data_IF_437565204374
#
_entry.id   IF_437565204374
#
_cell.length_a   1.000
_cell.length_b   1.000
_cell.length_c   1.000
_cell.angle_alpha   90.00
_cell.angle_beta   90.00
_cell.angle_gamma   90.00
#
_symmetry.space_group_name_H-M   'P 1'
#
loop_
_entity.id
_entity.type
_entity.pdbx_description
1 polymer ?
#
# COMPACT_ATOMS: atom_id res chain seq x y z
N UNK A 1 -13.25 3.48 6.30
CA UNK A 1 -14.48 2.39 6.12
C UNK A 1 -14.65 1.81 6.89
N UNK A 2 -16.08 1.93 8.14
CA UNK A 2 -16.01 0.50 8.62
C UNK A 2 -17.35 -0.30 7.73
N UNK A 3 -16.75 -1.70 7.35
CA UNK A 3 -17.35 -2.56 6.87
C UNK A 3 -18.24 -3.41 7.10
N UNK A 4 -18.28 -3.50 8.88
CA UNK A 4 -19.13 -4.68 9.52
C UNK A 4 -20.32 -3.57 9.56
N UNK A 5 -20.18 -2.12 9.63
CA UNK A 5 -21.81 -1.07 9.27
C UNK A 5 -22.04 -0.60 8.53
N UNK A 6 -20.68 -0.68 7.49
CA UNK A 6 -21.13 0.24 6.21
C UNK A 6 -20.60 2.18 6.46
N UNK A 7 -20.24 2.21 7.96
CA UNK A 7 -20.02 3.79 7.63
C UNK A 7 -18.78 4.31 7.36
N UNK A 8 -18.88 5.65 6.97
CA UNK A 8 -17.72 6.22 6.22
C UNK A 8 -17.50 7.19 6.74
N UNK A 9 -16.12 7.44 7.63
CA UNK A 9 -16.07 8.57 8.46
C UNK A 9 -14.67 9.42 7.92
N UNK A 10 -14.81 10.50 7.61
CA UNK A 10 -14.08 11.80 7.30
C UNK A 10 -13.31 12.23 8.38
N UNK A 11 -11.59 11.99 8.32
CA UNK A 11 -11.02 13.05 9.35
C UNK A 11 -9.77 13.41 8.56
N UNK A 12 -9.49 14.77 9.28
CA UNK A 12 -8.38 15.65 8.95
C UNK A 12 -7.35 14.40 9.41
N UNK A 13 -6.36 14.40 7.90
CA UNK A 13 -5.15 13.51 8.46
C UNK A 13 -4.09 14.29 8.92
N UNK A 14 -3.11 13.83 9.83
CA UNK A 14 -1.95 14.48 10.17
C UNK A 14 -1.16 13.55 10.51
N UNK A 15 0.14 13.77 10.07
CA UNK A 15 1.13 12.08 9.85
C UNK A 15 1.67 12.59 11.58
N UNK A 16 1.93 14.28 12.40
CA UNK A 16 1.98 13.90 13.77
C UNK A 16 0.72 14.10 14.46
N UNK A 17 0.30 12.74 15.12
CA UNK A 17 -1.06 13.06 15.97
C UNK A 17 -1.58 14.18 16.71
N UNK A 18 -0.14 14.39 17.47
CA UNK A 18 -0.12 15.35 18.32
C UNK A 18 0.65 16.78 18.01
N UNK A 19 0.06 17.25 16.74
CA UNK A 19 0.35 18.25 15.86
C UNK A 19 -0.72 19.12 16.11
N UNK A 20 -0.41 20.50 16.69
CA UNK A 20 -1.81 21.49 17.42
C UNK A 20 -1.73 22.17 15.59
N UNK A 21 -3.06 22.16 15.24
CA UNK A 21 -3.67 23.08 13.96
C UNK A 21 -3.22 24.28 14.16
N UNK A 22 -2.35 25.00 14.01
CA UNK A 22 -2.36 26.49 13.97
C UNK A 22 -3.18 27.59 13.00
N UNK A 23 -3.28 27.03 11.58
CA UNK A 23 -4.83 27.57 10.95
C UNK A 23 -5.95 27.00 10.90
N UNK A 24 -6.98 27.74 11.48
CA UNK A 24 -8.03 27.46 11.57
C UNK A 24 -8.60 27.55 9.71
N UNK A 25 -9.57 27.00 9.40
CA UNK A 25 -10.58 26.37 8.21
C UNK A 25 -11.91 27.38 8.39
N UNK A 26 -12.45 27.41 7.52
CA UNK A 26 -13.93 28.29 7.61
C UNK A 26 -14.92 26.93 7.44
N UNK A 27 -14.12 25.77 6.97
CA UNK A 27 -14.83 24.63 6.83
C UNK A 27 -14.71 23.48 7.92
N UNK A 28 -13.78 23.97 8.71
CA UNK A 28 -13.80 23.07 9.70
C UNK A 28 -12.87 21.46 9.55
N UNK A 29 -12.43 21.53 8.24
CA UNK A 29 -11.52 20.12 7.81
C UNK A 29 -12.66 19.26 7.16
N UNK A 30 -13.53 19.75 6.60
CA UNK A 30 -14.62 18.93 5.77
C UNK A 30 -14.62 19.45 4.43
N UNK A 31 -14.93 18.10 3.69
CA UNK A 31 -14.70 17.45 1.83
C UNK A 31 -15.51 17.13 1.70
N UNK A 32 -16.73 17.70 0.52
CA UNK A 32 -17.69 17.10 0.22
C UNK A 32 -16.54 15.85 -0.97
N UNK A 33 -16.53 14.64 -0.97
CA UNK A 33 -15.25 13.59 -1.32
C UNK A 33 -16.17 12.54 -2.36
N UNK A 34 -15.56 12.21 -3.52
CA UNK A 34 -16.31 11.57 -4.21
C UNK A 34 -15.42 10.16 -4.34
N UNK A 35 -15.90 9.31 -3.97
CA UNK A 35 -15.56 7.90 -3.55
C UNK A 35 -15.46 7.24 -4.59
N UNK A 36 -15.07 6.76 -5.27
CA UNK A 36 -14.50 6.07 -6.55
C UNK A 36 -14.46 4.38 -5.67
N UNK A 37 -14.91 3.44 -5.61
CA UNK A 37 -14.57 2.52 -5.10
C UNK A 37 -15.07 0.83 -5.68
N UNK A 38 -14.71 -0.39 -5.00
CA UNK A 38 -14.92 -1.26 -5.71
C UNK A 38 -15.05 -2.35 -4.87
N UNK A 39 -16.23 -3.12 -4.94
CA UNK A 39 -16.47 -4.77 -3.70
C UNK A 39 -16.01 -5.82 -4.38
N UNK A 40 -14.84 -7.01 -3.96
CA UNK A 40 -14.41 -7.89 -4.27
C UNK A 40 -14.10 -7.63 -5.85
N UNK A 41 -13.37 -7.11 -6.76
CA UNK A 41 -12.90 -6.89 -7.84
C UNK A 41 -13.81 -5.87 -8.64
N UNK A 42 -15.28 -5.62 -8.03
CA UNK A 42 -15.97 -5.22 -9.08
C UNK A 42 -16.42 -3.87 -8.82
N UNK A 43 -16.14 -2.82 -9.89
CA UNK A 43 -16.29 -1.61 -9.59
C UNK A 43 -17.46 -0.95 -9.35
N UNK A 44 -17.78 -0.63 -8.28
CA UNK A 44 -19.09 0.08 -7.93
C UNK A 44 -19.48 1.50 -8.12
N UNK A 45 -20.91 1.76 -8.23
CA UNK A 45 -21.47 3.33 -8.41
C UNK A 45 -20.42 4.13 -7.70
N UNK A 46 -20.10 5.16 -8.05
CA UNK A 46 -19.54 6.11 -7.32
C UNK A 46 -20.29 7.17 -5.89
N UNK A 47 -19.73 7.04 -4.74
CA UNK A 47 -20.93 7.78 -4.34
C UNK A 47 -19.52 8.93 -3.43
N UNK A 48 -20.73 9.79 -2.64
CA UNK A 48 -20.34 11.31 -2.35
C UNK A 48 -20.64 11.27 -0.78
N UNK A 49 -19.32 10.97 -0.37
CA UNK A 49 -19.21 11.73 1.26
C UNK A 49 -19.89 13.03 1.38
N UNK A 50 -20.74 13.38 1.51
CA UNK A 50 -21.56 15.24 1.79
C UNK A 50 -21.02 15.72 3.17
N UNK A 51 -21.42 14.66 4.48
CA UNK A 51 -20.69 15.01 5.49
C UNK A 51 -19.42 14.30 6.27
N UNK A 52 -19.46 14.85 7.34
CA UNK A 52 -18.23 14.48 8.23
C UNK A 52 -18.34 12.76 8.64
N UNK A 53 -19.37 12.18 8.66
CA UNK A 53 -20.07 10.44 8.81
C UNK A 53 -21.30 10.45 8.00
N UNK A 54 -20.83 9.48 7.27
CA UNK A 54 -22.28 8.97 6.80
C UNK A 54 -22.37 7.19 6.68
N UNK A 55 -23.49 6.81 6.70
CA UNK A 55 -23.83 5.03 6.27
C UNK A 55 -24.14 5.02 4.83
N UNK A 56 -23.52 4.23 4.39
CA UNK A 56 -23.14 3.58 2.86
C UNK A 56 -23.24 2.09 2.81
N UNK A 57 -24.44 1.56 3.12
CA UNK A 57 -24.95 0.59 3.48
C UNK A 57 -24.45 -0.93 2.26
N UNK A 58 -23.88 -0.29 0.81
CA UNK A 58 -23.45 -1.12 -0.01
C UNK A 58 -21.71 -1.37 0.06
N UNK A 59 -21.16 -0.88 1.20
CA UNK A 59 -19.60 -1.15 1.65
C UNK A 59 -19.83 -1.83 2.97
N UNK A 60 -21.06 -2.43 3.49
CA UNK A 60 -20.90 -4.00 4.50
C UNK A 60 -20.35 -4.52 3.98
N UNK A 61 -20.09 -5.51 3.86
CA UNK A 61 -19.23 -7.21 3.79
C UNK A 61 -19.84 -7.90 5.33
N UNK A 62 -19.95 -9.02 4.26
CA UNK A 62 -19.39 -10.24 5.25
C UNK A 62 -18.27 -11.41 4.50
N UNK A 63 -18.36 -12.56 5.56
CA UNK A 63 -17.55 -13.43 4.96
C UNK A 63 -16.16 -13.34 4.45
N UNK A 64 -15.87 -13.13 3.00
CA UNK A 64 -14.03 -13.02 2.84
C UNK A 64 -14.37 -12.28 1.34
N UNK A 65 -15.94 -10.90 1.65
CA UNK A 65 -16.19 -9.92 0.73
C UNK A 65 -15.30 -9.08 1.30
N UNK A 66 -14.89 -7.89 0.32
CA UNK A 66 -13.50 -6.94 0.90
C UNK A 66 -14.39 -5.59 0.07
N UNK A 67 -13.45 -4.64 0.35
CA UNK A 67 -14.00 -3.21 -0.30
C UNK A 67 -12.54 -2.73 -0.23
N UNK A 68 -12.56 -2.40 -1.06
CA UNK A 68 -11.36 -0.99 -1.67
C UNK A 68 -12.09 0.01 -2.57
N UNK A 69 -11.61 1.38 -1.45
CA UNK A 69 -11.98 2.52 -1.68
C UNK A 69 -10.85 3.19 -2.35
N UNK A 70 -11.40 4.44 -3.18
CA UNK A 70 -10.30 5.15 -4.09
C UNK A 70 -9.86 4.87 -5.40
N UNK A 71 -10.79 4.28 -6.11
CA UNK A 71 -10.07 3.07 -7.12
C UNK A 71 -9.16 4.11 -8.14
N UNK A 72 -8.20 3.62 -8.14
CA UNK A 72 -7.30 4.12 -9.18
C UNK A 72 -6.67 5.43 -8.56
N UNK A 73 -6.74 5.64 -7.38
CA UNK A 73 -6.39 6.60 -6.86
C UNK A 73 -6.56 8.19 -7.06
N UNK A 74 -8.13 8.16 -7.60
CA UNK A 74 -8.39 9.32 -8.07
C UNK A 74 -8.76 10.46 -7.26
N UNK A 75 -9.22 10.11 -6.20
CA UNK A 75 -8.90 11.27 -5.37
C UNK A 75 -7.75 11.64 -4.11
N UNK A 76 -8.34 12.58 -3.60
CA UNK A 76 -6.62 13.30 -3.16
C UNK A 76 -7.57 12.74 -1.51
N UNK A 77 -7.25 11.67 -0.50
CA UNK A 77 -7.25 11.09 0.90
C UNK A 77 -6.69 9.93 0.27
N UNK A 78 -6.19 9.42 1.78
CA UNK A 78 -5.89 8.34 2.56
C UNK A 78 -6.96 7.46 2.79
N UNK A 79 -7.00 6.34 2.57
CA UNK A 79 -8.03 5.50 2.93
C UNK A 79 -7.69 4.51 4.33
N UNK A 80 -8.27 4.27 5.68
CA UNK A 80 -8.20 3.47 6.80
C UNK A 80 -9.46 2.67 6.46
N UNK A 81 -9.22 1.25 6.77
CA UNK A 81 -10.08 0.21 6.92
C UNK A 81 -10.50 -0.52 8.85
N UNK A 82 -11.56 -0.63 8.90
CA UNK A 82 -11.56 -1.86 10.02
C UNK A 82 -10.62 -2.84 9.66
N UNK A 83 -10.13 -3.81 10.87
CA UNK A 83 -9.20 -4.82 10.95
C UNK A 83 -9.65 -5.61 10.17
N UNK A 84 -10.89 -6.47 10.20
CA UNK A 84 -11.30 -7.30 9.34
C UNK A 84 -10.82 -7.96 7.63
N UNK A 85 -11.21 -5.98 7.42
CA UNK A 85 -11.01 -5.70 5.79
C UNK A 85 -9.65 -5.42 5.21
N UNK A 86 -8.93 -4.78 6.04
CA UNK A 86 -7.38 -4.84 6.35
C UNK A 86 -7.19 -6.48 5.98
N UNK A 87 -7.69 -7.53 7.19
CA UNK A 87 -7.33 -8.57 6.56
C UNK A 87 -7.71 -9.45 5.39
N UNK A 88 -8.83 -9.06 4.46
CA UNK A 88 -9.53 -9.50 3.35
C UNK A 88 -8.49 -8.83 2.49
N UNK A 89 -8.16 -7.45 2.32
CA UNK A 89 -7.23 -7.08 1.63
C UNK A 89 -5.52 -7.87 1.54
N UNK A 90 -4.81 -7.88 2.86
CA UNK A 90 -4.04 -8.89 2.66
C UNK A 90 -4.10 -9.89 2.58
N UNK A 91 -5.34 -10.89 2.46
CA UNK A 91 -5.55 -11.93 2.07
C UNK A 91 -5.98 -12.11 0.17
N UNK A 92 -6.31 -11.03 -0.29
CA UNK A 92 -6.37 -10.50 -1.60
C UNK A 92 -4.75 -10.86 -2.02
N UNK A 93 -4.34 -9.67 -1.46
CA UNK A 93 -2.84 -9.42 -2.14
C UNK A 93 -2.41 -10.76 -2.16
N UNK A 94 -2.12 -11.34 -1.35
CA UNK A 94 -1.57 -13.09 -1.03
C UNK A 94 -2.07 -13.76 -1.83
N UNK A 95 -3.28 -13.67 -2.64
CA UNK A 95 -3.55 -14.88 -2.99
C UNK A 95 -3.96 -14.30 -4.88
N UNK A 96 -4.20 -13.32 -4.93
CA UNK A 96 -4.14 -12.50 -6.45
C UNK A 96 -4.04 -11.37 -6.27
N UNK A 97 -3.15 -10.78 -6.31
CA UNK A 97 -2.85 -8.88 -6.27
C UNK A 97 -3.13 -8.59 -7.71
N UNK A 98 -3.46 -9.11 -8.66
CA UNK A 98 -3.73 -8.77 -10.05
C UNK A 98 -4.84 -8.48 -10.17
N UNK A 99 -6.12 -8.68 -9.39
CA UNK A 99 -7.30 -8.23 -9.10
C UNK A 99 -7.46 -6.51 -8.66
N UNK A 100 -6.44 -6.25 -8.06
CA UNK A 100 -5.95 -5.19 -7.51
C UNK A 100 -5.15 -4.41 -8.71
N UNK A 101 -6.10 -3.30 -9.46
CA UNK A 101 -5.01 -2.13 -10.06
C UNK A 101 -3.67 -1.99 -9.29
N UNK A 102 -2.37 -1.61 -10.32
CA UNK A 102 -0.84 -1.44 -10.13
C UNK A 102 -0.90 -0.02 -8.79
N UNK A 103 -1.99 1.00 -9.48
CA UNK A 103 -1.75 1.74 -8.70
C UNK A 103 -2.46 1.73 -7.05
N UNK A 104 -3.74 1.16 -7.15
CA UNK A 104 -4.38 0.57 -5.49
C UNK A 104 -3.66 -0.16 -4.74
N UNK A 105 -2.21 -0.84 -5.45
CA UNK A 105 -1.40 -2.18 -4.57
C UNK A 105 -0.63 -1.27 -4.04
N UNK A 106 -0.07 -0.74 -5.05
CA UNK A 106 0.92 0.95 -4.17
C UNK A 106 0.00 1.62 -3.35
N UNK A 107 -0.87 1.66 -3.56
CA UNK A 107 -2.07 3.24 -2.54
C UNK A 107 -1.97 2.05 -0.91
N UNK A 108 -2.42 0.86 -1.24
CA UNK A 108 -2.40 -0.07 0.14
C UNK A 108 -1.24 0.29 1.02
N UNK A 109 -0.40 -0.07 0.46
CA UNK A 109 1.01 -0.03 1.08
C UNK A 109 1.75 1.25 1.64
N UNK A 110 1.73 2.41 1.03
CA UNK A 110 1.45 3.89 1.14
C UNK A 110 0.57 4.47 2.20
N UNK A 111 -0.53 3.70 1.82
CA UNK A 111 -1.63 4.09 3.12
C UNK A 111 -1.58 3.32 4.06
N UNK A 112 -1.15 2.04 4.24
CA UNK A 112 -1.02 1.91 5.55
C UNK A 112 0.12 2.55 6.71
N UNK A 113 1.86 2.72 5.40
CA UNK A 113 2.79 3.40 6.26
C UNK A 113 2.07 4.55 7.07
N UNK A 114 1.80 5.15 6.34
CA UNK A 114 1.31 6.64 6.67
C UNK A 114 0.55 6.65 7.79
N UNK A 115 -0.45 5.79 7.61
CA UNK A 115 -1.43 5.49 8.89
C UNK A 115 -0.86 4.97 9.97
N UNK A 116 -0.02 4.05 9.86
CA UNK A 116 0.90 3.54 10.90
C UNK A 116 1.67 4.51 11.92
N UNK A 117 2.27 5.85 11.00
CA UNK A 117 3.22 6.37 11.24
C UNK A 117 2.53 7.63 12.27
N UNK A 118 1.03 7.69 11.84
CA UNK A 118 0.03 8.66 12.04
C UNK A 118 -0.76 8.01 13.66
N UNK A 119 0.18 6.57 14.17
CA UNK A 119 -0.41 6.22 15.27
C UNK A 119 -1.92 5.67 15.18
N UNK A 120 -2.71 5.12 13.61
CA UNK A 120 -4.00 4.96 13.85
C UNK A 120 -4.56 3.39 13.32
N UNK A 121 -2.92 2.98 13.21
CA UNK A 121 -2.81 1.63 12.73
C UNK A 121 -1.47 1.10 13.52
N UNK A 122 -1.58 -0.52 13.23
CA UNK A 122 -0.24 -0.90 13.84
C UNK A 122 0.89 -0.58 12.82
N UNK A 123 2.02 -0.69 13.02
CA UNK A 123 3.02 -0.63 12.17
C UNK A 123 2.99 -2.16 11.48
N UNK A 124 2.79 -3.65 12.38
CA UNK A 124 2.78 -4.93 12.04
C UNK A 124 1.44 -4.49 10.75
N UNK A 125 0.89 -4.46 11.19
CA UNK A 125 -0.37 -4.22 10.06
C UNK A 125 0.08 -3.84 8.54
N UNK A 126 1.09 -2.21 9.17
CA UNK A 126 1.28 -1.62 7.87
C UNK A 126 2.83 -2.99 7.03
N UNK A 127 3.48 -3.16 7.60
CA UNK A 127 4.56 -3.96 7.34
C UNK A 127 3.98 -5.37 6.32
N UNK A 128 2.83 -6.12 7.20
CA UNK A 128 2.31 -7.05 6.29
C UNK A 128 1.76 -6.70 5.20
N UNK A 129 1.36 -5.75 4.57
CA UNK A 129 1.20 -5.21 3.78
C UNK A 129 2.42 -5.28 2.29
N UNK A 130 3.03 -5.32 2.61
CA UNK A 130 4.71 -5.45 1.75
C UNK A 130 5.07 -7.07 1.75
N UNK A 131 4.30 -8.03 2.32
CA UNK A 131 4.60 -9.55 2.45
C UNK A 131 4.11 -10.24 0.86
N UNK A 132 3.59 -9.77 0.17
CA UNK A 132 3.63 -10.06 -1.47
C UNK A 132 3.98 -9.69 -2.40
N UNK A 133 5.26 -9.24 -2.24
CA UNK A 133 6.03 -8.28 -3.15
C UNK A 133 6.85 -9.74 -3.51
N UNK A 134 7.39 -10.35 -2.87
CA UNK A 134 7.73 -11.33 -3.56
C UNK A 134 6.80 -12.02 -4.89
N UNK A 135 5.58 -11.57 -5.19
CA UNK A 135 4.77 -12.15 -6.39
C UNK A 135 4.96 -11.11 -7.07
N UNK A 136 5.30 -10.02 -6.59
CA UNK A 136 5.05 -7.95 -7.68
C UNK A 136 6.28 -8.32 -8.51
N UNK A 137 5.92 -7.76 -9.71
CA UNK A 137 6.01 -7.51 -10.83
C UNK A 137 6.28 -6.03 -11.25
N UNK A 138 5.31 -5.06 -11.06
CA UNK A 138 5.15 -4.30 -11.45
C UNK A 138 5.92 -2.76 -10.56
N UNK A 139 6.18 -1.88 -11.63
CA UNK A 139 7.48 -1.08 -10.61
C UNK A 139 6.46 -0.08 -9.13
N UNK A 140 5.30 0.04 -9.54
CA UNK A 140 4.72 1.34 -8.88
C UNK A 140 4.32 0.79 -7.29
N UNK A 141 4.16 -0.48 -6.76
CA UNK A 141 3.73 -1.03 -5.75
C UNK A 141 5.32 -1.31 -5.08
N UNK A 142 5.98 -1.71 -5.79
CA UNK A 142 7.65 -2.11 -5.25
C UNK A 142 8.07 -0.61 -4.59
N UNK A 143 8.27 0.21 -5.45
CA UNK A 143 8.61 1.79 -5.38
C UNK A 143 7.86 2.16 -4.34
N UNK A 144 6.57 1.98 -3.99
CA UNK A 144 6.21 2.56 -3.15
C UNK A 144 6.29 1.54 -1.30
N UNK A 145 6.47 0.38 -1.51
CA UNK A 145 7.13 -0.20 -0.53
C UNK A 145 8.60 0.22 -0.24
N UNK A 146 9.11 -0.02 -1.00
CA UNK A 146 10.97 0.90 -1.07
C UNK A 146 10.91 2.06 -0.49
N UNK A 147 10.38 2.51 -0.52
CA UNK A 147 10.24 4.10 -0.42
C UNK A 147 9.48 4.37 1.31
N UNK A 148 8.52 3.62 1.58
CA UNK A 148 8.14 3.28 2.59
C UNK A 148 9.11 2.57 4.30
N UNK A 149 9.66 1.71 3.34
CA UNK A 149 10.89 0.74 4.00
C UNK A 149 12.25 1.34 4.39
N UNK A 150 12.67 2.45 3.17
CA UNK A 150 14.07 3.53 3.56
C UNK A 150 14.29 4.39 4.89
N UNK A 151 13.41 4.18 5.54
CA UNK A 151 13.22 4.58 6.49
C UNK A 151 13.29 3.67 7.50
N UNK A 152 12.73 2.43 7.39
CA UNK A 152 13.43 1.61 8.52
C UNK A 152 14.70 0.61 8.49
N UNK A 153 15.58 1.01 6.69
CA UNK A 153 16.54 0.58 7.01
C UNK A 153 17.28 1.43 7.35
N UNK A 154 17.30 2.71 7.45
CA UNK A 154 18.10 4.17 7.78
C UNK A 154 17.89 4.00 9.36
N UNK A 155 16.97 3.47 9.53
CA UNK A 155 16.70 3.68 11.69
C UNK A 155 17.73 2.56 12.46
N UNK A 156 17.68 1.09 11.36
CA UNK A 156 17.75 -0.15 11.91
C UNK A 156 19.06 -0.28 11.70
N UNK A 157 19.76 0.25 10.75
CA UNK A 157 21.14 -0.33 9.58
C UNK A 157 22.34 -0.78 10.37
N UNK A 158 22.22 0.14 11.91
CA UNK A 158 23.20 -0.13 12.56
C UNK A 158 22.56 -0.74 14.44
N UNK A 159 21.51 -1.70 14.18
CA UNK A 159 21.24 -2.46 15.08
C UNK A 159 20.67 -3.86 15.08
N UNK A 160 20.69 -4.40 16.25
CA UNK A 160 20.80 -5.64 16.09
C UNK A 160 19.36 -6.77 14.86
N UNK A 161 18.56 -5.61 15.15
CA UNK A 161 17.66 -5.82 14.24
C UNK A 161 17.90 -6.00 12.87
N UNK A 162 18.77 -5.36 12.26
CA UNK A 162 19.22 -5.27 11.11
C UNK A 162 19.31 -6.48 10.61
N UNK A 163 19.35 -7.85 10.92
CA UNK A 163 20.08 -9.01 10.28
C UNK A 163 18.89 -9.28 9.52
N UNK A 164 17.37 -9.39 10.69
CA UNK A 164 16.47 -9.89 10.49
C UNK A 164 15.82 -8.34 9.21
N UNK A 165 15.80 -7.66 8.98
CA UNK A 165 15.33 -6.62 8.30
C UNK A 165 15.89 -7.11 6.86
N UNK A 166 17.18 -6.91 6.88
CA UNK A 166 18.00 -7.81 5.45
C UNK A 166 17.80 -9.00 5.06
N UNK A 167 17.66 -10.10 5.95
CA UNK A 167 16.93 -11.28 5.59
C UNK A 167 15.53 -11.87 4.99
N UNK A 168 14.37 -10.77 5.48
CA UNK A 168 13.16 -10.33 4.71
C UNK A 168 13.48 -9.48 3.39
N UNK A 169 14.15 -8.72 3.27
CA UNK A 169 14.23 -7.74 2.16
C UNK A 169 14.69 -9.04 1.27
N UNK A 170 15.69 -10.06 1.51
CA UNK A 170 16.50 -10.69 0.71
C UNK A 170 15.61 -11.91 0.03
N UNK A 171 14.68 -11.86 0.78
CA UNK A 171 13.64 -13.15 0.76
C UNK A 171 12.46 -12.57 -0.48
N UNK A 172 11.89 -11.10 -0.07
CA UNK A 172 11.49 -10.61 -1.08
C UNK A 172 11.69 -10.09 -2.42
N UNK A 173 12.82 -9.81 -2.72
CA UNK A 173 13.51 -9.52 -3.69
C UNK A 173 14.07 -10.26 -4.30
N UNK A 174 14.40 -11.08 -4.23
CA UNK A 174 15.02 -12.60 -5.16
C UNK A 174 14.23 -13.21 -6.27
N UNK A 175 12.65 -13.10 -6.18
CA UNK A 175 12.26 -13.66 -6.93
C UNK A 175 12.34 -12.49 -8.42
N UNK A 176 12.12 -11.30 -7.81
CA UNK A 176 12.12 -9.66 -9.15
C UNK A 176 13.41 -10.29 -9.41
N UNK A 177 14.21 -10.15 -8.82
CA UNK A 177 15.84 -10.33 -9.31
C UNK A 177 15.93 -11.38 -10.44
N UNK A 178 15.98 -12.56 -10.19
CA UNK A 178 15.30 -13.93 -11.01
C UNK A 178 14.38 -13.63 -12.52
N UNK A 179 13.57 -13.03 -11.91
CA UNK A 179 12.48 -11.88 -12.98
C UNK A 179 13.30 -11.60 -14.37
N UNK A 180 13.74 -10.57 -13.87
CA UNK A 180 14.89 -9.40 -14.44
C UNK A 180 15.72 -9.99 -14.94
N UNK A 181 16.87 -10.91 -14.38
CA UNK A 181 17.76 -11.96 -14.96
C UNK A 181 17.50 -13.01 -16.35
N UNK A 182 16.10 -13.79 -16.17
CA UNK A 182 15.55 -14.35 -17.37
C UNK A 182 15.01 -13.37 -18.21
N UNK A 183 14.23 -12.19 -17.95
CA UNK A 183 14.11 -11.40 -19.04
C UNK A 183 15.04 -10.66 -19.88
N UNK A 184 16.20 -10.32 -19.12
CA UNK A 184 17.24 -9.94 -19.89
C UNK A 184 18.18 -10.71 -20.10
N UNK A 185 18.15 -11.74 -20.39
CA UNK A 185 18.86 -12.84 -20.49
C UNK A 185 20.17 -12.60 -20.55
N UNK A 186 20.44 -12.56 -18.87
CA UNK A 186 21.33 -12.89 -18.39
C UNK A 186 22.10 -11.22 -17.94
N UNK A 187 21.25 -10.96 -17.82
CA UNK A 187 21.62 -8.85 -18.42
C UNK A 187 22.38 -8.15 -19.18
N UNK A 188 22.13 -8.81 -20.86
CA UNK A 188 22.70 -8.82 -21.96
C UNK A 188 22.24 -7.63 -22.47
N UNK A 189 20.61 -7.70 -21.94
CA UNK A 189 19.51 -7.04 -22.93
C UNK A 189 19.01 -5.66 -21.66
N UNK A 190 18.26 -4.31 -22.15
CA UNK A 190 17.67 -3.66 -21.57
C UNK A 190 16.23 -3.96 -21.89
N UNK A 191 15.04 -4.07 -20.81
CA UNK A 191 13.57 -4.70 -21.11
C UNK A 191 13.49 -3.18 -21.95
N UNK A 192 12.27 -3.70 -22.48
CA UNK A 192 11.32 -2.43 -23.61
C UNK A 192 10.69 -1.84 -22.63
N UNK A 193 10.06 -2.05 -21.58
CA UNK A 193 8.96 -1.27 -20.76
C UNK A 193 9.76 -0.23 -19.95
N UNK A 194 9.19 1.25 -20.04
CA UNK A 194 9.59 1.90 -19.00
C UNK A 194 9.98 1.69 -17.59
N UNK A 195 8.22 1.33 -17.24
CA UNK A 195 8.08 0.56 -16.00
C UNK A 195 9.18 -0.18 -15.68
N UNK A 196 9.33 -1.32 -16.38
CA UNK A 196 10.50 -2.74 -16.44
C UNK A 196 11.94 -2.28 -16.24
N UNK A 197 12.30 -0.99 -17.36
CA UNK A 197 13.69 -0.80 -16.69
C UNK A 197 13.61 0.10 -15.20
N UNK A 198 12.84 0.70 -14.63
CA UNK A 198 12.47 1.02 -13.66
C UNK A 198 12.81 0.22 -12.25
N UNK A 199 11.79 -0.64 -12.70
CA UNK A 199 11.57 -1.90 -11.97
C UNK A 199 13.21 -2.93 -11.78
N UNK A 200 13.39 -2.81 -12.82
CA UNK A 200 15.15 -3.58 -12.68
C UNK A 200 16.00 -3.08 -12.24
N UNK A 201 16.24 -1.42 -12.20
CA UNK A 201 16.89 -0.48 -11.36
C UNK A 201 16.75 -0.87 -9.70
N UNK A 202 15.41 -0.83 -9.64
CA UNK A 202 15.04 -1.55 -7.99
C UNK A 202 15.52 -2.59 -7.72
N UNK A 203 15.16 -3.56 -8.39
CA UNK A 203 15.74 -5.11 -8.56
C UNK A 203 17.05 -5.74 -7.55
N UNK A 204 17.94 -4.57 -9.17
CA UNK A 204 19.20 -4.39 -9.11
C UNK A 204 19.89 -3.87 -7.38
N UNK A 205 19.44 -2.72 -7.22
CA UNK A 205 19.82 -2.09 -6.12
C UNK A 205 19.80 -2.95 -5.08
N UNK A 206 18.62 -3.36 -4.42
CA UNK A 206 17.77 -3.64 -3.15
C UNK A 206 18.69 -5.48 -2.95
N UNK A 207 19.09 -6.11 -4.69
CA UNK A 207 19.56 -7.68 -4.10
C UNK A 207 20.72 -7.68 -4.48
N UNK A 208 21.43 -6.43 -4.71
CA UNK A 208 23.03 -6.14 -4.16
C UNK A 208 23.09 -5.47 -2.68
N UNK A 209 22.30 -4.96 -1.92
CA UNK A 209 22.22 -4.75 -0.90
C UNK A 209 22.47 -5.23 0.00
N UNK A 210 21.15 -6.18 -0.39
CA UNK A 210 21.50 -7.49 0.72
C UNK A 210 22.42 -8.37 0.32
N UNK A 211 22.93 -8.71 -0.70
CA UNK A 211 24.39 -9.85 -1.12
C UNK A 211 23.41 -10.37 -1.47
N UNK A 212 22.34 -10.77 -2.53
CA UNK A 212 21.67 -11.62 -3.47
C UNK A 212 22.90 -12.29 -4.49
N UNK A 213 23.02 -13.50 -3.86
CA UNK A 213 24.20 -14.06 -4.93
C UNK A 213 23.88 -14.07 -6.55
N UNK A 214 24.53 -13.22 -7.42
CA UNK A 214 23.89 -13.64 -9.28
C UNK A 214 24.27 -14.84 -10.04
#
# INVERSE_FOLDING_TARGET
VNTRTGTVTLKHFLMDPDYVVGRPSQFNYTWFIPIKWMKNGVDQQQYWLLDKTDTHSLMRVSGEEWVLANTNVSGFFRVNYDLDNWGRLLSQLNTNHQVLSVINRAQIIDDAFSLARAKLINTTLALRTTTYLSRERDYIPWESALRNLDNYVLMFDRTEVYGALEAYLKKQIKPLFEHFRTLTANWTRVPTGHSDQYNQINALRIACGVGVKG
#
